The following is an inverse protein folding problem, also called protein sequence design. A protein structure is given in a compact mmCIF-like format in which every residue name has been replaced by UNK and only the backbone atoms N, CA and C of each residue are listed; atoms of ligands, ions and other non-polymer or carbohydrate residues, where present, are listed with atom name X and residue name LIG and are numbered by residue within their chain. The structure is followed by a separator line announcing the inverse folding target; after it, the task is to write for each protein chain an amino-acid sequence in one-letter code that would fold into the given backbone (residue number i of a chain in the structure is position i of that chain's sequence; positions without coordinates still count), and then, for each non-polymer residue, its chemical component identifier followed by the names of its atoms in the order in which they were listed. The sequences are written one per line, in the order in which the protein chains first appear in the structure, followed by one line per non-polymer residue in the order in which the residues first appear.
data_IF_678371399018
#
_entry.id   IF_678371399018
#
_cell.length_a   1.000
_cell.length_b   1.000
_cell.length_c   1.000
_cell.angle_alpha   90.00
_cell.angle_beta   90.00
_cell.angle_gamma   90.00
#
_symmetry.space_group_name_H-M   'P 1'
#
loop_
_entity.id
_entity.type
_entity.pdbx_description
1 polymer ?
#
# COMPACT_ATOMS: atom_id res chain seq x y z
N UNK A 1 19.36 7.50 -13.76
CA UNK A 1 18.05 6.80 -13.53
C UNK A 1 18.40 6.50 -11.95
N UNK A 2 17.20 7.56 -11.31
CA UNK A 2 17.50 6.95 -9.97
C UNK A 2 16.22 6.39 -9.07
N UNK A 3 16.73 5.32 -8.14
CA UNK A 3 15.21 4.48 -7.79
C UNK A 3 15.39 4.73 -6.65
N UNK A 4 14.02 4.67 -5.84
CA UNK A 4 13.80 4.96 -4.17
C UNK A 4 12.75 3.71 -4.01
N UNK A 5 13.39 2.64 -2.90
CA UNK A 5 13.12 2.07 -2.67
C UNK A 5 11.53 2.68 -1.61
N UNK A 6 10.32 1.80 -1.62
CA UNK A 6 9.32 2.14 -1.12
C UNK A 6 9.04 0.96 0.01
N UNK A 7 9.28 -0.17 -0.27
CA UNK A 7 9.07 -1.21 0.50
C UNK A 7 9.84 -1.52 2.05
N UNK A 8 9.30 -1.71 2.84
CA UNK A 8 9.62 -2.24 4.33
C UNK A 8 9.60 -3.87 4.15
N UNK A 9 11.41 -4.13 4.85
CA UNK A 9 11.70 -5.60 4.80
C UNK A 9 10.24 -6.53 5.50
N UNK A 10 10.29 -7.44 5.31
CA UNK A 10 9.37 -8.73 5.56
C UNK A 10 10.45 -9.36 6.58
N UNK A 11 9.93 -9.37 7.73
CA UNK A 11 10.97 -10.33 8.89
C UNK A 11 9.92 -10.34 9.81
N UNK A 12 10.48 -11.79 11.14
CA UNK A 12 9.82 -12.08 11.96
C UNK A 12 9.42 -11.09 13.09
N UNK A 13 10.24 -10.19 13.18
CA UNK A 13 9.63 -8.91 14.03
C UNK A 13 8.58 -8.03 13.81
N UNK A 14 8.65 -8.01 12.49
CA UNK A 14 7.81 -6.78 11.91
C UNK A 14 6.22 -6.70 12.35
N UNK A 15 5.98 -5.35 12.40
CA UNK A 15 4.95 -5.25 13.12
C UNK A 15 3.29 -5.97 11.30
N UNK A 16 2.42 -6.73 12.56
CA UNK A 16 1.46 -6.72 11.37
C UNK A 16 0.38 -6.20 11.76
N UNK A 17 -0.93 -6.71 11.34
CA UNK A 17 -2.42 -6.34 11.52
C UNK A 17 -2.58 -6.34 13.09
N UNK A 18 -3.16 -6.08 13.93
CA UNK A 18 -3.51 -6.67 15.54
C UNK A 18 -4.16 -8.05 15.34
N UNK A 19 -4.07 -8.73 15.81
CA UNK A 19 -4.25 -10.01 15.92
C UNK A 19 -4.13 -11.41 14.21
N UNK A 20 -3.55 -10.58 13.89
CA UNK A 20 -3.05 -11.64 12.70
C UNK A 20 -1.55 -12.39 12.90
N UNK A 21 -1.25 -13.37 12.92
CA UNK A 21 0.32 -14.23 13.15
C UNK A 21 1.33 -13.32 12.34
N UNK A 22 2.67 -13.20 12.45
CA UNK A 22 3.88 -12.51 12.06
C UNK A 22 4.48 -13.78 11.52
N UNK A 23 5.12 -13.24 10.34
CA UNK A 23 5.94 -14.04 9.29
C UNK A 23 6.71 -15.03 9.87
N UNK A 24 6.79 -16.36 9.34
CA UNK A 24 8.39 -17.53 10.07
C UNK A 24 8.78 -17.62 8.41
N UNK A 25 10.22 -17.64 8.91
CA UNK A 25 10.94 -18.57 7.92
C UNK A 25 11.68 -19.87 8.68
N UNK A 26 11.56 -20.80 7.52
CA UNK A 26 12.52 -21.28 8.42
C UNK A 26 13.04 -22.65 7.46
N UNK A 27 14.45 -22.57 7.85
CA UNK A 27 15.51 -23.05 6.88
C UNK A 27 15.39 -24.23 6.78
N UNK A 28 15.07 -25.07 5.89
CA UNK A 28 14.45 -26.10 4.75
C UNK A 28 15.70 -26.91 4.51
N UNK A 29 16.49 -25.86 3.85
CA UNK A 29 18.19 -26.81 3.42
C UNK A 29 19.39 -25.75 3.56
N UNK A 30 20.11 -26.64 4.11
CA UNK A 30 21.13 -25.98 4.67
C UNK A 30 22.84 -26.18 3.54
N UNK A 31 23.71 -25.36 3.55
CA UNK A 31 24.75 -25.36 2.45
C UNK A 31 25.85 -26.79 3.44
N UNK A 32 25.50 -26.60 4.70
CA UNK A 32 26.89 -27.79 4.96
C UNK A 32 25.95 -29.38 4.83
N UNK A 33 24.68 -29.66 4.74
CA UNK A 33 24.18 -30.87 3.95
C UNK A 33 23.70 -30.58 2.57
N UNK A 34 23.09 -29.86 1.82
CA UNK A 34 22.48 -30.06 0.90
C UNK A 34 22.96 -29.23 -0.11
N UNK A 35 24.00 -28.57 0.15
CA UNK A 35 24.96 -28.01 -0.94
C UNK A 35 24.53 -26.46 -1.33
N UNK A 36 23.56 -25.93 -0.30
CA UNK A 36 22.42 -24.80 -0.86
C UNK A 36 21.64 -24.31 0.31
N UNK A 37 20.78 -23.18 0.56
CA UNK A 37 19.73 -22.50 1.47
C UNK A 37 18.65 -22.65 0.75
N UNK A 38 17.65 -23.27 1.34
CA UNK A 38 16.17 -22.79 0.66
C UNK A 38 15.51 -22.82 2.30
N UNK A 39 14.39 -21.68 2.32
CA UNK A 39 14.20 -21.30 3.41
C UNK A 39 12.52 -21.25 2.90
N UNK A 40 11.24 -21.66 3.95
CA UNK A 40 10.21 -21.91 4.00
C UNK A 40 9.60 -20.49 4.43
N UNK A 41 8.57 -19.88 3.81
CA UNK A 41 7.98 -18.50 4.37
C UNK A 41 6.93 -19.40 4.36
N UNK A 42 6.21 -19.01 5.46
CA UNK A 42 4.62 -18.34 6.05
C UNK A 42 4.38 -17.04 6.66
N UNK A 43 3.34 -16.68 5.48
CA UNK A 43 2.91 -15.27 5.68
C UNK A 43 1.77 -15.37 5.71
N UNK A 44 0.77 -13.78 5.72
CA UNK A 44 -0.46 -13.88 5.47
C UNK A 44 -0.51 -13.05 4.19
N UNK A 45 -1.45 -12.85 3.37
CA UNK A 45 -1.38 -12.09 1.64
C UNK A 45 -1.23 -11.01 2.02
N UNK A 46 -1.71 -10.07 3.23
CA UNK A 46 -1.67 -8.58 3.40
C UNK A 46 -0.57 -8.26 4.57
N UNK A 47 0.91 -8.78 4.20
CA UNK A 47 1.71 -8.88 5.35
C UNK A 47 2.65 -7.64 4.52
N UNK A 48 3.17 -7.04 5.62
CA UNK A 48 4.24 -5.89 5.04
C UNK A 48 3.56 -5.04 4.33
N UNK A 49 4.77 -4.17 3.19
CA UNK A 49 4.26 -3.22 2.08
C UNK A 49 3.37 -4.66 1.04
N UNK A 50 1.94 -4.13 1.14
CA UNK A 50 1.66 -4.84 0.25
C UNK A 50 0.45 -4.10 -0.57
N UNK A 51 -0.50 -4.96 -1.20
CA UNK A 51 -1.68 -4.68 -2.38
C UNK A 51 -2.81 -5.38 -1.87
N UNK A 52 -4.16 -4.62 -1.63
CA UNK A 52 -4.84 -5.17 -1.97
C UNK A 52 -5.66 -4.96 -3.23
N UNK A 53 -6.56 -6.06 -3.72
CA UNK A 53 -7.53 -5.94 -4.62
C UNK A 53 -8.93 -5.82 -4.43
N UNK A 54 -9.79 -5.56 -5.22
CA UNK A 54 -11.56 -5.54 -4.76
C UNK A 54 -11.69 -6.96 -4.38
N UNK A 55 -11.57 -7.81 -4.83
CA UNK A 55 -11.39 -9.51 -3.55
C UNK A 55 -11.48 -9.36 -2.32
N UNK A 56 -10.77 -8.74 -2.15
CA UNK A 56 -10.14 -8.66 -0.16
C UNK A 56 -11.06 -8.54 0.26
N UNK A 57 -12.55 -7.92 -0.30
CA UNK A 57 -13.66 -7.02 0.13
C UNK A 57 -14.97 -8.05 -0.16
N UNK A 58 -14.88 -8.07 -1.38
CA UNK A 58 -16.03 -8.62 -2.41
C UNK A 58 -15.94 -9.67 -3.00
N UNK A 59 -16.14 -11.14 -2.56
CA UNK A 59 -15.93 -12.36 -3.08
C UNK A 59 -15.95 -12.22 -4.39
N UNK A 60 -16.85 -11.96 -5.51
CA UNK A 60 -17.21 -12.24 -6.90
C UNK A 60 -16.38 -10.91 -7.32
N UNK A 61 -15.24 -9.74 -6.88
CA UNK A 61 -14.57 -8.84 -7.58
C UNK A 61 -13.44 -9.10 -7.67
N UNK A 62 -12.82 -8.45 -8.66
CA UNK A 62 -11.35 -8.72 -9.26
C UNK A 62 -10.39 -9.13 -8.29
N UNK A 63 -9.45 -10.26 -8.62
CA UNK A 63 -8.47 -11.08 -7.91
C UNK A 63 -6.89 -10.69 -8.39
N UNK A 64 -5.78 -10.07 -7.46
CA UNK A 64 -4.68 -9.66 -8.31
C UNK A 64 -4.13 -10.20 -9.21
N UNK A 65 -4.11 -11.64 -9.36
CA UNK A 65 -3.90 -12.38 -10.71
C UNK A 65 -4.83 -12.07 -12.24
N UNK A 66 -6.10 -11.52 -11.91
CA UNK A 66 -6.98 -11.42 -12.97
C UNK A 66 -6.65 -9.77 -13.53
N UNK A 67 -5.74 -8.97 -12.97
CA UNK A 67 -5.56 -8.03 -13.54
C UNK A 67 -4.77 -7.84 -14.26
N UNK A 68 -4.51 -6.58 -15.28
CA UNK A 68 -3.50 -6.91 -16.64
C UNK A 68 -2.35 -6.04 -15.84
N UNK A 69 -0.96 -7.00 -16.68
CA UNK A 69 0.37 -6.36 -15.55
C UNK A 69 0.71 -4.77 -15.61
N UNK A 70 0.01 -4.00 -16.41
CA UNK A 70 -0.17 -2.30 -16.73
C UNK A 70 -0.99 -2.05 -15.42
N UNK A 71 -1.83 -2.43 -14.87
CA UNK A 71 -2.41 -1.72 -14.09
C UNK A 71 -1.40 -1.82 -12.54
N UNK A 72 -0.25 -2.13 -12.39
CA UNK A 72 0.98 -2.21 -11.26
C UNK A 72 1.90 -1.19 -11.84
N UNK A 73 1.89 -0.58 -12.75
CA UNK A 73 3.00 0.33 -13.38
C UNK A 73 2.66 1.57 -14.11
N UNK A 74 2.57 2.82 -13.46
CA UNK A 74 2.23 3.84 -13.86
C UNK A 74 3.10 5.43 -13.06
N UNK A 75 2.53 6.51 -13.73
CA UNK A 75 3.03 7.99 -12.78
C UNK A 75 2.12 7.99 -11.79
N UNK A 76 2.90 8.17 -10.62
CA UNK A 76 2.60 8.68 -9.28
C UNK A 76 2.54 9.79 -8.83
N UNK A 77 2.00 10.85 -7.68
CA UNK A 77 2.40 11.43 -7.29
C UNK A 77 2.18 11.43 -5.85
N UNK A 78 2.72 11.66 -5.07
CA UNK A 78 3.02 12.02 -3.65
C UNK A 78 2.07 13.31 -3.33
N UNK A 79 1.17 13.01 -2.03
CA UNK A 79 0.97 13.70 -1.62
C UNK A 79 1.07 13.81 -0.06
N UNK A 80 1.57 15.09 -0.09
CA UNK A 80 2.49 15.41 1.52
C UNK A 80 1.12 15.54 2.86
N UNK A 81 1.05 14.75 3.81
CA UNK A 81 0.33 15.21 4.14
C UNK A 81 0.90 14.85 6.16
N UNK A 82 2.31 15.01 5.50
CA UNK A 82 3.37 15.01 6.95
C UNK A 82 2.69 16.57 8.11
N UNK A 83 1.93 17.40 7.96
CA UNK A 83 1.74 18.62 8.64
C UNK A 83 0.31 17.60 9.60
N UNK A 84 -0.44 16.86 9.23
CA UNK A 84 -1.61 16.46 9.89
C UNK A 84 -0.91 15.47 10.75
N UNK A 85 -1.95 16.23 12.29
CA UNK A 85 -1.72 15.76 13.75
C UNK A 85 -2.85 14.25 12.96
N UNK A 86 -2.61 13.52 14.51
CA UNK A 86 -3.24 11.98 14.65
C UNK A 86 -5.02 12.10 14.61
N UNK A 87 -5.71 11.77 14.03
CA UNK A 87 -7.20 11.71 13.51
C UNK A 87 -7.44 12.69 13.04
N UNK A 88 -6.69 13.66 12.38
CA UNK A 88 -7.22 14.54 11.17
C UNK A 88 -7.12 13.81 10.54
N UNK A 89 -8.36 14.30 9.81
CA UNK A 89 -8.89 14.24 7.31
C UNK A 89 -7.79 14.16 6.81
N UNK A 90 -7.51 13.48 5.79
CA UNK A 90 -7.08 13.96 4.72
C UNK A 90 -7.94 14.58 3.96
N UNK A 91 -8.11 15.56 3.69
CA UNK A 91 -8.87 16.45 2.95
C UNK A 91 -8.80 16.44 1.45
N UNK A 92 -9.53 17.67 0.71
CA UNK A 92 -9.81 17.58 -0.52
C UNK A 92 -8.48 18.84 -0.64
N UNK A 93 -8.31 19.79 0.24
CA UNK A 93 -7.20 20.99 0.57
C UNK A 93 -6.09 20.40 -0.15
N UNK A 94 -5.81 18.69 0.60
CA UNK A 94 -4.75 18.68 0.49
C UNK A 94 -4.16 18.23 -1.30
N UNK A 95 -5.23 17.81 -1.88
CA UNK A 95 -4.73 17.09 -3.29
C UNK A 95 -4.86 18.42 -4.19
N UNK A 96 -6.30 19.75 -4.17
CA UNK A 96 -6.32 20.59 -4.61
C UNK A 96 -4.72 21.31 -4.70
N UNK A 97 -3.76 21.72 -3.74
CA UNK A 97 -2.82 21.69 -3.75
C UNK A 97 -1.55 21.68 -4.76
N UNK A 98 -1.93 20.47 -5.51
CA UNK A 98 -0.97 19.80 -6.46
C UNK A 98 -1.55 20.18 -7.65
N UNK A 99 -2.52 20.58 -8.12
CA UNK A 99 -3.11 21.28 -9.38
C UNK A 99 -3.43 20.04 -10.22
N UNK A 100 -2.81 20.39 -11.67
CA UNK A 100 -2.98 19.45 -12.43
C UNK A 100 -2.45 18.06 -12.45
N UNK A 101 -1.39 17.86 -11.95
CA UNK A 101 -0.23 16.85 -11.32
C UNK A 101 -1.87 15.65 -10.92
N UNK A 102 -2.71 15.71 -9.85
CA UNK A 102 -3.51 14.84 -9.37
C UNK A 102 -4.38 14.44 -10.66
N UNK A 103 -4.41 15.35 -11.77
CA UNK A 103 -5.22 14.57 -12.76
C UNK A 103 -4.72 13.61 -13.39
N UNK A 104 -3.10 13.63 -13.70
CA UNK A 104 -2.19 13.26 -14.42
C UNK A 104 -1.89 12.04 -13.96
N UNK A 105 -1.64 11.69 -12.59
CA UNK A 105 -1.61 10.90 -12.22
C UNK A 105 -2.29 9.23 -12.39
N UNK A 106 -1.68 8.41 -12.54
CA UNK A 106 -2.17 7.10 -12.37
C UNK A 106 -2.04 6.40 -10.87
N UNK A 107 -1.35 6.91 -10.05
CA UNK A 107 -1.54 6.36 -8.49
C UNK A 107 -1.65 7.81 -7.63
N UNK A 108 -2.33 7.88 -6.73
CA UNK A 108 -1.94 8.81 -5.57
C UNK A 108 -1.62 8.05 -4.28
N UNK A 109 -0.47 8.28 -4.17
CA UNK A 109 0.25 7.84 -2.66
C UNK A 109 0.28 9.25 -1.74
N UNK A 110 -0.20 9.17 -0.76
CA UNK A 110 -0.15 10.01 0.88
C UNK A 110 0.79 9.42 1.78
N UNK A 111 1.87 10.52 1.61
CA UNK A 111 2.94 10.31 3.01
C UNK A 111 2.26 10.98 4.20
N UNK A 112 1.84 10.34 5.33
CA UNK A 112 1.82 11.15 6.49
C UNK A 112 3.10 11.35 7.30
N UNK A 113 4.38 10.44 6.77
CA UNK A 113 5.46 10.15 7.54
C UNK A 113 5.35 9.11 9.07
N UNK A 114 4.39 8.53 8.44
CA UNK A 114 4.16 7.42 9.91
C UNK A 114 4.73 6.49 9.57
N UNK A 115 5.37 6.27 8.74
CA UNK A 115 6.66 5.32 7.96
C UNK A 115 7.69 5.33 9.16
N UNK A 116 8.22 6.19 9.58
CA UNK A 116 9.16 6.30 10.49
C UNK A 116 8.86 5.82 12.12
N UNK A 117 7.65 5.40 12.18
CA UNK A 117 6.70 4.73 13.45
C UNK A 117 6.79 3.51 13.07
N UNK A 118 7.12 3.12 12.44
CA UNK A 118 7.21 1.30 11.94
C UNK A 118 8.24 0.79 13.03
N UNK A 119 7.44 -0.60 13.67
CA UNK A 119 8.06 -1.04 14.61
C UNK A 119 7.42 -0.65 16.17
N UNK A 120 7.26 0.13 16.09
CA UNK A 120 6.74 0.83 17.10
C UNK A 120 5.17 0.38 17.67
N UNK A 121 4.44 0.77 18.66
CA UNK A 121 3.13 0.69 18.91
C UNK A 121 2.58 2.18 18.62
N UNK A 122 3.22 3.27 18.73
CA UNK A 122 2.51 4.35 17.53
C UNK A 122 1.92 4.27 16.31
N UNK A 123 3.20 3.46 16.01
CA UNK A 123 2.59 2.69 14.07
C UNK A 123 0.64 2.27 14.24
N UNK A 124 0.30 2.06 14.98
CA UNK A 124 -1.40 1.54 15.33
C UNK A 124 -2.03 2.69 15.92
N UNK A 125 -1.15 3.77 16.09
CA UNK A 125 -2.17 5.05 16.53
C UNK A 125 -3.39 5.42 15.98
N UNK A 126 -3.88 6.57 16.28
CA UNK A 126 -4.86 6.98 15.34
C UNK A 126 -4.35 7.87 13.50
N UNK A 127 -4.26 7.28 13.08
CA UNK A 127 -3.52 8.26 11.65
C UNK A 127 -4.18 8.56 10.59
N UNK A 128 -4.50 9.56 9.98
CA UNK A 128 -4.89 10.37 9.09
C UNK A 128 -5.41 9.45 8.09
N UNK A 129 -6.61 9.66 7.96
CA UNK A 129 -7.27 9.09 6.61
C UNK A 129 -8.18 9.97 6.04
N UNK A 130 -8.13 9.53 4.75
CA UNK A 130 -9.33 10.25 3.40
C UNK A 130 -10.48 10.11 4.21
N UNK A 131 -11.06 11.45 4.26
CA UNK A 131 -12.28 11.66 3.96
C UNK A 131 -13.26 11.41 2.92
N UNK A 132 -14.45 11.43 2.69
CA UNK A 132 -15.13 11.14 2.04
C UNK A 132 -15.11 11.31 0.98
N UNK A 133 -15.06 13.12 1.19
CA UNK A 133 -14.81 14.14 -0.25
C UNK A 133 -13.72 13.45 -1.46
N UNK A 134 -12.47 13.30 -0.60
CA UNK A 134 -10.88 12.77 -1.20
C UNK A 134 -11.87 11.08 -1.66
N UNK A 135 -11.92 10.25 -1.16
CA UNK A 135 -12.76 9.32 -2.10
C UNK A 135 -13.46 9.26 -2.70
N UNK A 136 -14.72 10.29 -2.57
CA UNK A 136 -15.77 9.87 -4.33
C UNK A 136 -15.28 10.78 -4.97
N UNK A 137 -13.61 11.78 -4.86
CA UNK A 137 -12.78 12.22 -5.87
C UNK A 137 -12.11 11.32 -6.67
N UNK A 138 -11.90 10.25 -5.98
CA UNK A 138 -10.91 9.20 -6.42
C UNK A 138 -11.77 8.30 -7.39
N UNK A 139 -12.66 7.94 -7.06
CA UNK A 139 -13.91 7.08 -6.97
C UNK A 139 -14.49 7.45 -8.64
N UNK A 140 -14.27 8.88 -8.92
CA UNK A 140 -14.84 9.56 -10.06
C UNK A 140 -13.99 9.56 -11.41
N UNK A 141 -12.43 9.20 -10.89
CA UNK A 141 -11.19 9.44 -12.22
C UNK A 141 -10.93 8.20 -11.78
N UNK A 142 -10.10 7.90 -13.21
CA UNK A 142 -9.74 6.38 -13.34
C UNK A 142 -8.54 5.89 -13.20
N UNK A 143 -8.08 6.52 -11.72
CA UNK A 143 -6.62 6.21 -10.63
C UNK A 143 -6.48 4.21 -11.25
N UNK A 144 -5.57 4.17 -11.06
CA UNK A 144 -4.85 2.54 -10.57
C UNK A 144 -4.97 2.04 -9.82
N UNK A 145 -4.30 3.18 -8.61
CA UNK A 145 -4.50 2.16 -7.31
C UNK A 145 -4.24 3.76 -6.57
N UNK A 146 -3.90 3.71 -5.26
CA UNK A 146 -4.03 4.48 -4.34
C UNK A 146 -2.98 3.99 -3.14
N UNK A 147 -2.05 4.45 -2.27
CA UNK A 147 -0.80 3.76 -1.21
C UNK A 147 -1.07 5.01 0.16
N UNK A 148 -0.81 3.95 0.79
CA UNK A 148 -0.11 4.94 2.20
C UNK A 148 1.17 4.44 2.71
N UNK A 149 1.39 5.25 3.54
CA UNK A 149 2.78 4.47 4.80
C UNK A 149 2.03 4.20 6.10
N UNK A 150 0.86 3.99 6.28
CA UNK A 150 0.40 2.92 7.31
C UNK A 150 -0.41 2.00 7.24
N UNK A 151 -0.95 1.19 8.15
CA UNK A 151 -1.08 -0.14 8.27
C UNK A 151 -2.38 -0.28 7.58
N UNK A 152 -3.40 0.63 7.06
CA UNK A 152 -4.73 0.17 6.92
C UNK A 152 -5.28 1.71 6.24
N UNK A 153 -6.03 1.13 4.58
CA UNK A 153 -7.19 2.41 4.77
C UNK A 153 -7.89 3.01 5.20
N UNK A 154 -8.97 2.25 6.41
CA UNK A 154 -9.39 2.64 7.37
C UNK A 154 -8.59 2.95 8.72
N UNK A 155 -9.20 3.42 9.90
CA UNK A 155 -8.49 3.29 10.97
C UNK A 155 -8.21 1.88 11.37
N UNK A 156 -7.67 1.86 12.36
CA UNK A 156 -7.56 0.34 13.25
C UNK A 156 -8.98 0.15 14.08
N UNK A 157 -9.19 1.01 14.29
CA UNK A 157 -10.65 1.09 15.59
C UNK A 157 -11.91 0.71 14.27
N UNK A 158 -11.53 0.88 13.23
CA UNK A 158 -12.90 0.94 12.19
C UNK A 158 -13.56 -0.99 11.74
N UNK A 159 -13.51 -2.02 12.37
CA UNK A 159 -14.02 -3.29 12.07
C UNK A 159 -14.74 -3.72 11.42
N UNK A 160 -15.23 -2.61 10.76
CA UNK A 160 -16.34 -2.86 9.50
C UNK A 160 -15.96 -2.40 8.31
N UNK A 161 -14.73 -1.89 7.96
CA UNK A 161 -13.75 -1.27 7.13
C UNK A 161 -14.25 -0.59 5.68
N UNK A 162 -14.90 0.22 6.50
CA UNK A 162 -16.34 1.52 5.18
C UNK A 162 -15.28 1.97 4.52
N UNK A 163 -14.15 2.91 4.51
CA UNK A 163 -13.23 2.85 3.34
C UNK A 163 -12.96 1.84 2.32
N UNK A 164 -12.47 0.66 2.84
CA UNK A 164 -12.09 -0.21 1.74
C UNK A 164 -13.53 -0.58 1.19
N UNK A 165 -14.67 -0.82 1.28
CA UNK A 165 -16.11 -0.78 0.87
C UNK A 165 -16.03 -0.12 0.22
N UNK A 166 -16.35 1.34 0.61
CA UNK A 166 -16.52 2.27 -0.46
C UNK A 166 -15.61 2.55 -2.10
N UNK A 167 -13.98 1.93 -1.68
CA UNK A 167 -13.31 2.02 -2.52
C UNK A 167 -13.66 0.94 -3.78
N UNK A 168 -13.94 -0.35 -3.02
CA UNK A 168 -13.88 -1.85 -3.63
C UNK A 168 -15.29 -2.05 -4.63
N UNK A 169 -16.20 -1.47 -4.06
CA UNK A 169 -17.78 -1.82 -4.49
C UNK A 169 -17.81 -1.81 -5.74
N UNK A 170 -17.69 -0.46 -6.60
CA UNK A 170 -17.76 -0.54 -7.61
C UNK A 170 -16.66 -0.31 -8.73
N UNK A 171 -15.52 -0.52 -8.36
CA UNK A 171 -14.24 0.07 -9.03
C UNK A 171 -13.05 -0.86 -8.93
N UNK A 172 -12.48 -1.11 -9.68
CA UNK A 172 -10.97 -2.20 -10.22
C UNK A 172 -9.90 -1.05 -9.56
N UNK A 173 -9.79 -1.48 -8.93
CA UNK A 173 -8.78 -0.12 -8.31
C UNK A 173 -7.79 -0.81 -7.27
N UNK A 174 -6.22 -0.55 -7.13
CA UNK A 174 -5.50 -1.39 -5.73
C UNK A 174 -5.67 -0.26 -4.95
N UNK A 175 -5.47 -0.75 -3.40
CA UNK A 175 -4.83 0.31 -2.47
C UNK A 175 -3.95 -0.70 -2.28
N UNK A 176 -2.79 0.37 -1.97
CA UNK A 176 -1.35 -0.05 -1.17
C UNK A 176 -0.98 0.54 0.30
N UNK A 177 -0.54 -0.40 1.09
CA UNK A 177 -0.13 -0.28 2.38
C UNK A 177 0.44 -0.56 3.09
N UNK A 178 1.39 0.58 3.83
CA UNK A 178 2.96 0.26 4.45
C UNK A 178 4.22 0.29 3.71
N UNK A 179 3.51 1.39 2.90
CA UNK A 179 4.58 2.16 2.02
C UNK A 179 5.79 2.93 2.57
N UNK A 180 6.45 3.25 2.16
CA UNK A 180 7.81 3.79 3.13
C UNK A 180 8.79 4.61 2.22
N UNK A 181 9.34 5.62 3.35
CA UNK A 181 10.37 6.78 2.01
C UNK A 181 10.06 7.91 0.94
N UNK A 182 8.19 7.88 1.21
CA UNK A 182 7.31 8.22 0.28
C UNK A 182 7.83 9.95 0.23
N UNK A 183 8.52 10.18 1.31
CA UNK A 183 8.89 11.57 1.36
C UNK A 183 10.09 12.03 0.45
N UNK A 184 11.18 10.98 -0.06
CA UNK A 184 12.06 10.81 -0.89
C UNK A 184 11.66 11.24 -1.79
N UNK A 185 10.18 11.42 -2.49
CA UNK A 185 9.95 11.40 -4.19
C UNK A 185 10.01 12.80 -4.18
N UNK A 186 9.56 13.44 -3.54
CA UNK A 186 9.01 14.82 -4.51
C UNK A 186 7.72 15.31 -4.51
N UNK A 187 7.50 15.91 -5.18
CA UNK A 187 5.63 17.19 -5.04
C UNK A 187 6.05 17.02 -6.85
N UNK A 188 6.50 15.86 -7.46
CA UNK A 188 7.13 16.32 -9.17
C UNK A 188 5.86 14.50 -9.18
N UNK A 189 5.60 14.97 -11.04
CA UNK A 189 4.93 13.31 -11.09
C UNK A 189 6.34 12.07 -11.17
N UNK A 190 6.78 10.61 -10.94
CA UNK A 190 7.34 9.82 -11.12
C UNK A 190 6.77 8.76 -11.57
N UNK A 191 7.72 7.90 -12.12
CA UNK A 191 7.76 6.37 -12.63
C UNK A 191 7.73 5.65 -10.98
N UNK A 192 6.35 4.89 -11.00
CA UNK A 192 5.92 4.22 -9.82
C UNK A 192 5.75 2.44 -10.64
N UNK A 193 6.09 1.55 -9.78
CA UNK A 193 5.82 -0.07 -9.94
C UNK A 193 5.94 -0.43 -8.85
N UNK A 194 4.37 -1.39 -8.85
CA UNK A 194 4.30 -2.45 -7.79
C UNK A 194 3.47 -3.60 -7.96
N UNK A 195 4.62 -4.13 -8.81
CA UNK A 195 4.24 -5.77 -8.70
C UNK A 195 3.54 -6.64 -8.09
N UNK A 196 2.56 -7.30 -8.03
CA UNK A 196 2.41 -8.65 -6.59
C UNK A 196 3.00 -9.43 -7.64
N UNK A 197 2.95 -10.44 -6.23
CA UNK A 197 3.10 -12.22 -6.75
C UNK A 197 1.96 -12.64 -7.92
N UNK A 198 2.04 -13.30 -8.43
CA UNK A 198 0.91 -13.59 -9.38
C UNK A 198 0.11 -14.94 -8.98
N UNK A 199 -0.14 -15.07 -7.52
CA UNK A 199 -0.80 -16.00 -6.96
C UNK A 199 -2.39 -16.04 -7.34
N UNK A 200 -2.54 -17.05 -7.76
CA UNK A 200 -4.14 -17.57 -7.97
C UNK A 200 -5.13 -16.55 -7.31
N UNK A 201 -6.21 -16.59 -7.66
CA UNK A 201 -7.63 -16.31 -6.74
C UNK A 201 -6.92 -15.52 -5.26
N UNK A 202 -6.35 -14.81 -5.32
CA UNK A 202 -5.14 -14.46 -4.18
C UNK A 202 -6.14 -12.78 -3.86
N UNK A 203 -6.37 -12.52 -2.36
CA UNK A 203 -7.39 -11.26 -2.20
C UNK A 203 -6.23 -10.34 -1.73
N UNK A 204 -4.98 -10.76 -1.28
CA UNK A 204 -4.00 -9.88 -1.29
C UNK A 204 -2.42 -10.15 -1.83
N UNK A 205 -1.41 -9.25 -1.79
CA UNK A 205 -0.25 -9.82 -2.19
C UNK A 205 0.93 -8.67 -1.77
N UNK A 206 2.20 -9.31 -0.84
CA UNK A 206 3.38 -8.99 -0.62
C UNK A 206 3.90 -7.76 -2.04
N UNK A 207 4.20 -6.57 -2.00
CA UNK A 207 5.12 -6.02 -3.19
C UNK A 207 6.35 -5.51 -3.20
N UNK A 208 7.36 -5.19 -4.15
CA UNK A 208 8.19 -4.38 -3.95
C UNK A 208 7.84 -3.46 -5.28
N UNK A 209 7.17 -1.98 -4.26
CA UNK A 209 7.06 -0.88 -4.46
C UNK A 209 8.02 -0.39 -4.69
N UNK A 210 8.22 0.66 -5.94
CA UNK A 210 9.47 0.97 -6.34
C UNK A 210 9.46 2.71 -6.78
N UNK A 211 9.60 3.76 -7.23
CA UNK A 211 9.67 4.89 -7.43
C UNK A 211 11.22 4.87 -8.28
N UNK A 212 10.75 5.69 -9.52
CA UNK A 212 11.75 5.77 -10.38
C UNK A 212 11.78 6.82 -11.42
N UNK A 213 13.22 7.54 -11.54
CA UNK A 213 13.22 9.14 -12.28
C UNK A 213 14.21 8.79 -13.74
N UNK A 214 13.67 9.03 -14.52
CA UNK A 214 14.71 9.23 -15.69
C UNK A 214 15.80 10.44 -15.18
#
# INVERSE_FOLDING_TARGET
MKVIDLTHAIESSMPVYPGTERPSFETVNTYEKDGFKETRISMYSHTGTHMDPPAHIFRDRTTLDAFPPDQFIGKALVIDCTSLDEGEPITMEHLLAYGEKVKAADFLLFNLGWDERWGTKEYFGDYPCIDDSVLDYILQRSYKGIGFDVIGLDPVADVNLTRHKKLFQNKDIVNIENLCNLGKCGSELFWFSCFPLKLTDCDGSPIRAVAWFE
#
